data_IF_363147284041
#
_entry.id   IF_363147284041
#
_cell.length_a   1.000
_cell.length_b   1.000
_cell.length_c   1.000
_cell.angle_alpha   90.00
_cell.angle_beta   90.00
_cell.angle_gamma   90.00
#
_symmetry.space_group_name_H-M   'P 1'
#
loop_
_entity.id
_entity.type
_entity.pdbx_description
1 polymer ?
#
# COMPACT_ATOMS: atom_id res chain seq x y z
N UNK A 1 -34.85 51.61 27.39
CA UNK A 1 -33.50 51.50 26.70
C UNK A 1 -32.90 50.22 26.21
N UNK A 2 -32.18 50.35 24.81
CA UNK A 2 -31.92 48.77 24.31
C UNK A 2 -30.48 48.35 25.11
N UNK A 3 -30.60 46.96 25.70
CA UNK A 3 -29.85 46.14 26.12
C UNK A 3 -28.87 45.26 25.26
N UNK A 4 -27.90 45.35 24.92
CA UNK A 4 -26.71 44.93 24.36
C UNK A 4 -25.75 44.24 24.91
N UNK A 5 -25.91 43.82 25.75
CA UNK A 5 -25.26 42.88 26.71
C UNK A 5 -23.19 43.36 26.83
N UNK A 6 -22.88 44.66 26.15
CA UNK A 6 -21.83 45.50 26.37
C UNK A 6 -21.97 46.62 26.93
N UNK A 7 -23.21 47.56 26.69
CA UNK A 7 -23.34 48.63 27.65
C UNK A 7 -23.77 48.83 29.17
N UNK A 8 -22.58 49.87 29.76
CA UNK A 8 -22.44 49.97 30.76
C UNK A 8 -23.73 49.09 32.25
N UNK A 9 -24.95 49.20 31.43
CA UNK A 9 -26.00 48.51 32.41
C UNK A 9 -25.86 47.31 32.38
N UNK A 10 -25.55 46.43 30.92
CA UNK A 10 -25.64 44.77 30.76
C UNK A 10 -24.62 44.10 31.97
N UNK A 11 -23.02 44.73 32.03
CA UNK A 11 -21.67 44.49 32.72
C UNK A 11 -21.93 44.84 34.29
N UNK A 12 -22.63 45.65 34.61
CA UNK A 12 -23.41 45.83 36.33
C UNK A 12 -24.42 44.50 36.58
N UNK A 13 -24.95 44.34 35.47
CA UNK A 13 -25.80 43.36 35.80
C UNK A 13 -25.41 41.78 35.58
N UNK A 14 -24.44 41.65 34.53
CA UNK A 14 -23.66 40.27 34.87
C UNK A 14 -23.07 40.37 35.93
N UNK A 15 -22.34 41.63 36.49
CA UNK A 15 -21.44 41.25 37.34
C UNK A 15 -22.36 41.47 38.60
N UNK A 16 -23.62 41.46 39.14
CA UNK A 16 -24.95 41.17 40.05
C UNK A 16 -25.24 39.46 39.77
N UNK A 17 -25.36 38.98 38.69
CA UNK A 17 -26.03 38.07 38.46
C UNK A 17 -24.95 36.98 39.20
N UNK A 18 -23.31 37.33 38.77
CA UNK A 18 -22.13 36.50 39.42
C UNK A 18 -22.05 36.43 40.88
N UNK A 19 -22.32 37.47 41.57
CA UNK A 19 -22.40 37.89 43.10
C UNK A 19 -23.48 37.27 43.88
N UNK A 20 -24.65 36.38 42.94
CA UNK A 20 -25.66 35.39 43.38
C UNK A 20 -27.13 36.38 43.52
N UNK A 21 -27.05 37.69 43.04
CA UNK A 21 -28.57 38.07 42.86
C UNK A 21 -29.24 37.65 41.66
N UNK A 22 -30.58 37.52 42.36
CA UNK A 22 -31.41 36.18 41.65
C UNK A 22 -32.37 37.40 40.62
N UNK A 23 -32.03 36.78 39.31
CA UNK A 23 -32.40 37.35 38.36
C UNK A 23 -34.57 37.81 38.43
N UNK A 24 -34.96 37.59 38.93
CA UNK A 24 -36.34 38.56 39.37
C UNK A 24 -36.14 39.65 40.07
N UNK A 25 -35.09 40.02 40.99
CA UNK A 25 -35.32 40.94 41.95
C UNK A 25 -33.80 42.27 40.90
N UNK A 26 -33.70 41.71 39.81
CA UNK A 26 -32.76 42.79 38.37
C UNK A 26 -33.86 43.65 38.03
N UNK A 27 -35.10 43.95 37.99
CA UNK A 27 -35.60 44.67 37.28
C UNK A 27 -35.91 45.88 38.27
N UNK A 28 -36.00 45.85 39.32
CA UNK A 28 -36.36 46.89 40.90
C UNK A 28 -34.83 47.54 40.82
N UNK A 29 -33.77 46.65 40.97
CA UNK A 29 -32.50 47.42 40.88
C UNK A 29 -31.85 48.19 39.48
N UNK A 30 -31.51 48.02 38.77
CA UNK A 30 -31.44 48.43 37.34
C UNK A 30 -32.28 49.14 35.74
N UNK A 31 -33.49 49.09 36.72
CA UNK A 31 -34.66 50.18 35.74
C UNK A 31 -34.72 49.20 34.62
N UNK A 32 -35.08 47.90 34.35
CA UNK A 32 -34.70 46.87 33.31
C UNK A 32 -35.51 45.52 33.36
N UNK A 33 -36.04 45.44 31.85
CA UNK A 33 -37.32 44.73 32.18
C UNK A 33 -36.99 43.13 32.61
N UNK A 34 -37.56 42.13 33.24
CA UNK A 34 -37.18 40.79 33.23
C UNK A 34 -37.15 40.46 32.17
N UNK A 35 -37.62 40.08 30.66
CA UNK A 35 -37.27 39.77 29.53
C UNK A 35 -35.53 40.07 29.08
N UNK A 36 -34.90 41.43 29.49
CA UNK A 36 -33.87 41.60 29.60
C UNK A 36 -32.88 40.98 30.77
N UNK A 37 -33.49 40.96 31.73
CA UNK A 37 -32.85 40.26 32.73
C UNK A 37 -32.66 38.79 32.52
N UNK A 38 -33.52 38.00 31.89
CA UNK A 38 -33.57 36.34 31.53
C UNK A 38 -32.42 36.42 30.40
N UNK A 39 -32.62 37.47 29.24
CA UNK A 39 -31.42 37.47 28.32
C UNK A 39 -30.37 37.37 28.92
N UNK A 40 -29.89 38.25 29.68
CA UNK A 40 -28.68 39.06 30.55
C UNK A 40 -28.23 37.60 31.53
N UNK A 41 -29.18 37.00 32.15
CA UNK A 41 -28.63 35.64 32.52
C UNK A 41 -28.07 34.39 32.03
N UNK A 42 -28.83 34.49 30.57
CA UNK A 42 -28.65 33.25 29.49
C UNK A 42 -26.65 33.79 29.31
N UNK A 43 -26.95 34.78 28.51
CA UNK A 43 -25.60 35.62 27.78
C UNK A 43 -24.35 35.06 29.23
N UNK A 44 -24.71 35.84 30.25
CA UNK A 44 -23.08 35.39 31.73
C UNK A 44 -23.36 33.70 31.52
N UNK A 45 -24.28 32.83 31.50
CA UNK A 45 -24.49 31.55 31.52
C UNK A 45 -23.53 30.86 30.72
N UNK A 46 -23.21 31.45 29.13
CA UNK A 46 -22.55 31.42 28.04
C UNK A 46 -21.10 31.85 28.54
N UNK A 47 -20.90 32.92 29.12
CA UNK A 47 -19.75 33.52 29.07
C UNK A 47 -18.91 32.71 30.14
N UNK A 48 -19.72 32.79 31.02
CA UNK A 48 -18.83 31.66 31.99
C UNK A 48 -18.42 30.09 31.76
N UNK A 49 -19.50 29.26 30.41
CA UNK A 49 -18.74 28.28 30.31
C UNK A 49 -17.48 28.18 29.31
N UNK A 50 -17.76 29.60 28.22
CA UNK A 50 -16.51 29.87 27.44
C UNK A 50 -15.37 30.24 28.14
N UNK A 51 -15.46 30.91 29.35
CA UNK A 51 -14.49 31.17 29.93
C UNK A 51 -13.44 29.72 30.75
N UNK A 52 -14.35 28.95 30.46
CA UNK A 52 -13.75 27.22 30.95
C UNK A 52 -13.11 26.93 29.98
N UNK A 53 -13.14 26.85 28.60
CA UNK A 53 -13.48 26.42 27.57
C UNK A 53 -12.78 26.36 26.32
N UNK A 54 -12.47 27.98 26.42
CA UNK A 54 -12.01 28.47 25.47
C UNK A 54 -10.89 29.72 25.44
N UNK A 55 -10.07 29.61 24.68
CA UNK A 55 -8.91 31.22 24.59
C UNK A 55 -9.35 32.44 24.84
N UNK A 56 -8.50 33.24 25.32
CA UNK A 56 -9.03 34.72 25.31
C UNK A 56 -9.58 35.32 24.19
N UNK A 57 -8.76 35.26 23.19
CA UNK A 57 -9.42 35.72 21.87
C UNK A 57 -10.49 35.59 21.35
N UNK A 58 -10.75 34.25 21.69
CA UNK A 58 -12.52 33.66 21.44
C UNK A 58 -13.51 34.49 21.98
N UNK A 59 -13.01 34.98 23.41
CA UNK A 59 -13.96 35.06 24.57
C UNK A 59 -14.07 36.70 24.56
N UNK A 60 -12.87 37.42 23.78
CA UNK A 60 -13.20 38.85 23.85
C UNK A 60 -13.84 39.31 22.43
N UNK A 61 -14.25 38.02 21.26
CA UNK A 61 -15.35 38.48 20.09
C UNK A 61 -15.97 37.73 21.04
N UNK A 62 -16.75 37.02 21.93
CA UNK A 62 -17.65 36.53 22.48
C UNK A 62 -18.47 37.73 23.11
N UNK A 63 -17.73 38.57 23.68
CA UNK A 63 -17.68 39.57 24.51
C UNK A 63 -18.35 40.42 23.26
N UNK A 64 -17.41 41.28 22.59
CA UNK A 64 -17.53 42.18 21.46
C UNK A 64 -19.31 41.95 20.55
N UNK A 65 -19.81 41.12 20.93
CA UNK A 65 -20.95 40.66 20.04
C UNK A 65 -22.09 40.91 20.95
N UNK A 66 -21.79 40.65 21.88
CA UNK A 66 -22.96 40.93 23.39
C UNK A 66 -24.06 39.75 23.33
N UNK A 67 -25.34 40.29 23.31
CA UNK A 67 -26.74 39.86 23.58
C UNK A 67 -26.48 38.68 22.11
N UNK A 68 -25.81 39.41 20.86
CA UNK A 68 -26.05 38.63 19.46
C UNK A 68 -25.89 37.38 19.76
N UNK A 69 -24.21 36.58 20.72
CA UNK A 69 -24.07 35.84 21.31
C UNK A 69 -25.24 34.42 21.87
N UNK A 70 -26.32 35.27 21.99
CA UNK A 70 -27.87 34.03 22.22
C UNK A 70 -28.16 33.57 20.98
N UNK A 71 -27.83 33.63 19.47
CA UNK A 71 -28.53 33.10 18.86
C UNK A 71 -27.56 32.37 18.12
N UNK A 72 -25.86 31.69 18.80
CA UNK A 72 -24.88 30.53 18.98
C UNK A 72 -25.35 29.61 20.08
N UNK A 73 -26.34 29.90 21.04
CA UNK A 73 -26.99 28.95 22.32
C UNK A 73 -26.94 27.17 21.65
N UNK A 74 -26.73 26.84 20.82
CA UNK A 74 -26.80 25.72 20.08
C UNK A 74 -25.89 25.04 20.54
N UNK A 75 -24.39 25.49 19.52
CA UNK A 75 -23.45 25.20 19.96
C UNK A 75 -23.16 25.23 21.29
N UNK A 76 -23.72 26.05 22.12
CA UNK A 76 -23.10 25.65 23.74
C UNK A 76 -23.88 24.72 24.52
N UNK A 77 -24.90 24.74 24.00
CA UNK A 77 -25.92 23.24 24.17
C UNK A 77 -25.17 21.81 24.01
N UNK A 78 -24.37 22.10 23.18
CA UNK A 78 -24.23 20.33 22.16
C UNK A 78 -23.00 20.55 22.91
N UNK A 79 -22.33 21.05 23.64
CA UNK A 79 -20.74 21.48 23.98
C UNK A 79 -19.97 21.25 22.81
N UNK A 80 -20.10 22.12 21.70
CA UNK A 80 -19.25 22.27 20.55
C UNK A 80 -18.53 23.30 20.60
N UNK A 81 -17.77 23.48 21.20
CA UNK A 81 -16.43 24.34 21.36
C UNK A 81 -15.54 24.63 20.07
N UNK A 82 -15.31 23.97 19.33
CA UNK A 82 -14.68 23.79 18.01
C UNK A 82 -14.94 24.64 17.07
N UNK A 83 -16.55 24.35 16.74
CA UNK A 83 -17.46 25.03 16.32
C UNK A 83 -17.69 26.32 16.46
N UNK A 84 -17.91 26.70 17.87
CA UNK A 84 -17.69 28.44 18.29
C UNK A 84 -17.12 28.89 17.63
N UNK A 85 -15.78 28.49 18.51
CA UNK A 85 -14.27 29.26 17.69
C UNK A 85 -14.32 29.50 16.48
N UNK A 86 -14.76 28.26 15.55
CA UNK A 86 -14.69 28.34 14.04
C UNK A 86 -15.52 29.89 13.43
N UNK A 87 -16.48 29.36 14.25
CA UNK A 87 -17.51 30.55 13.66
C UNK A 87 -16.97 32.34 14.51
N UNK A 88 -16.78 32.33 15.74
CA UNK A 88 -15.72 33.52 16.39
C UNK A 88 -14.45 34.05 15.80
N UNK A 89 -14.37 33.29 14.88
CA UNK A 89 -12.85 33.42 14.11
C UNK A 89 -13.31 34.56 12.75
N UNK A 90 -14.62 34.18 12.27
CA UNK A 90 -15.07 35.11 11.11
C UNK A 90 -16.18 36.57 11.50
N UNK A 91 -16.51 36.35 13.01
CA UNK A 91 -17.76 37.10 13.35
C UNK A 91 -16.91 38.75 14.12
N UNK A 92 -17.50 39.75 13.32
CA UNK A 92 -17.18 41.13 13.92
C UNK A 92 -18.08 41.84 15.05
N UNK A 93 -17.81 42.60 15.52
CA UNK A 93 -18.92 43.60 16.19
C UNK A 93 -20.05 43.93 15.79
N UNK A 94 -19.90 43.88 14.22
CA UNK A 94 -20.60 44.81 12.96
C UNK A 94 -21.64 43.69 12.60
N UNK A 95 -21.23 42.60 12.46
CA UNK A 95 -22.34 41.36 12.08
C UNK A 95 -23.65 41.37 12.74
N UNK A 96 -24.41 41.55 11.45
CA UNK A 96 -25.78 41.55 11.91
C UNK A 96 -26.54 40.37 12.43
N UNK A 97 -27.52 40.40 13.11
CA UNK A 97 -28.31 38.90 13.86
C UNK A 97 -28.96 37.88 12.69
N UNK A 98 -28.95 38.43 11.44
CA UNK A 98 -29.80 37.38 10.20
C UNK A 98 -28.25 36.77 9.77
N UNK A 99 -27.15 37.04 10.23
CA UNK A 99 -26.00 36.45 9.39
C UNK A 99 -25.46 35.00 10.68
N UNK A 100 -25.91 35.11 11.86
CA UNK A 100 -25.54 33.63 13.08
C UNK A 100 -26.15 32.85 12.34
N UNK A 101 -27.53 32.56 11.77
CA UNK A 101 -28.00 31.16 11.87
C UNK A 101 -27.03 30.84 10.85
N UNK A 102 -26.95 31.82 9.51
CA UNK A 102 -26.02 31.66 8.16
C UNK A 102 -24.40 30.78 8.56
N UNK A 103 -24.11 31.25 9.32
CA UNK A 103 -22.78 30.85 9.85
C UNK A 103 -22.73 29.11 10.43
N UNK A 104 -23.63 29.44 11.63
CA UNK A 104 -24.35 27.73 11.95
C UNK A 104 -24.56 26.67 10.78
N UNK A 105 -25.54 27.06 9.90
CA UNK A 105 -25.56 26.23 8.64
C UNK A 105 -24.38 26.02 7.50
N UNK A 106 -23.73 27.06 7.48
CA UNK A 106 -22.50 26.94 6.58
C UNK A 106 -21.43 25.44 7.53
N UNK A 107 -21.10 25.98 8.84
CA UNK A 107 -20.29 25.24 9.48
C UNK A 107 -21.20 23.88 9.41
N UNK A 108 -22.08 23.40 9.24
CA UNK A 108 -22.97 22.34 9.40
C UNK A 108 -22.76 21.75 7.74
N UNK A 109 -22.62 22.79 7.10
CA UNK A 109 -22.93 22.02 5.62
C UNK A 109 -21.29 21.59 5.23
N UNK A 110 -20.24 22.51 5.49
CA UNK A 110 -18.89 21.66 5.88
C UNK A 110 -18.67 21.01 6.41
N UNK A 111 -19.14 20.36 7.48
CA UNK A 111 -19.03 19.13 8.42
C UNK A 111 -19.67 18.03 7.49
N UNK A 112 -20.94 18.33 6.85
CA UNK A 112 -21.30 17.25 6.32
C UNK A 112 -20.64 16.88 4.83
N UNK A 113 -19.99 18.05 4.43
CA UNK A 113 -18.85 17.97 3.03
C UNK A 113 -17.79 17.26 3.18
N UNK A 114 -17.46 17.08 4.21
CA UNK A 114 -15.99 16.45 4.98
C UNK A 114 -16.26 15.24 5.81
N UNK A 115 -17.85 15.10 6.29
CA UNK A 115 -17.87 13.65 6.21
C UNK A 115 -18.56 12.36 5.45
N UNK A 116 -18.55 13.16 4.11
CA UNK A 116 -18.98 12.36 3.12
C UNK A 116 -18.06 12.29 2.46
N UNK A 117 -16.94 13.13 1.87
CA UNK A 117 -15.51 12.98 1.27
C UNK A 117 -14.92 11.81 2.17
N UNK A 118 -15.07 11.78 3.88
CA UNK A 118 -14.39 10.74 4.36
C UNK A 118 -15.02 9.01 4.26
N UNK A 119 -16.45 9.62 4.02
CA UNK A 119 -16.95 8.16 4.07
C UNK A 119 -16.78 7.27 2.54
N UNK A 120 -16.60 8.45 0.92
CA UNK A 120 -16.44 8.17 -0.04
C UNK A 120 -14.56 7.31 -0.05
N UNK A 121 -13.93 8.16 0.64
CA UNK A 121 -12.42 8.14 0.68
C UNK A 121 -11.96 6.45 1.05
N UNK A 122 -12.57 6.58 2.37
CA UNK A 122 -12.96 4.64 3.09
C UNK A 122 -13.23 3.81 2.79
N UNK A 123 -14.35 4.36 1.72
CA UNK A 123 -15.04 2.76 0.86
C UNK A 123 -14.15 2.45 -0.33
N UNK A 124 -13.45 3.76 -0.74
CA UNK A 124 -12.95 3.67 -2.11
C UNK A 124 -11.09 2.30 -1.54
N UNK A 125 -10.52 3.13 -0.59
CA UNK A 125 -9.49 2.37 0.85
C UNK A 125 -9.86 1.19 0.56
N UNK A 126 -11.30 0.66 1.25
CA UNK A 126 -11.37 -0.67 1.40
C UNK A 126 -11.29 -1.47 -0.13
N UNK A 127 -11.86 -0.60 -1.26
CA UNK A 127 -11.51 -1.36 -2.29
C UNK A 127 -10.70 -1.85 -3.06
N UNK A 128 -9.54 -0.85 -2.71
CA UNK A 128 -7.95 -1.17 -2.40
C UNK A 128 -7.86 -2.31 -1.74
N UNK A 129 -7.74 -2.12 -0.67
CA UNK A 129 -6.91 -3.48 0.28
C UNK A 129 -7.65 -4.65 -0.23
N UNK A 130 -9.04 -5.08 -0.73
CA UNK A 130 -9.92 -6.68 -0.87
C UNK A 130 -8.89 -6.49 -2.89
N UNK A 131 -8.28 -5.50 -3.59
CA UNK A 131 -7.66 -5.44 -4.95
C UNK A 131 -6.19 -6.06 -4.41
N UNK A 132 -5.75 -5.77 -3.40
CA UNK A 132 -4.38 -6.10 -2.98
C UNK A 132 -4.46 -7.22 -2.55
N UNK A 133 -5.62 -7.87 -1.79
CA UNK A 133 -5.31 -9.27 -1.11
C UNK A 133 -5.74 -10.17 -2.72
N UNK A 134 -6.52 -9.58 -3.39
CA UNK A 134 -6.46 -10.60 -4.72
C UNK A 134 -5.41 -10.47 -5.63
N UNK A 135 -4.61 -9.65 -5.64
CA UNK A 135 -3.41 -9.70 -6.44
C UNK A 135 -1.99 -10.61 -5.36
N UNK A 136 -2.26 -10.51 -4.29
CA UNK A 136 -1.43 -11.42 -4.01
C UNK A 136 -1.39 -12.78 -4.03
N UNK A 137 -2.98 -13.10 -3.84
CA UNK A 137 -3.62 -14.77 -4.17
C UNK A 137 -3.34 -15.39 -5.63
N UNK A 138 -3.53 -14.27 -6.70
CA UNK A 138 -2.82 -14.34 -8.06
C UNK A 138 -1.48 -14.81 -8.14
N UNK A 139 -0.58 -13.35 -7.19
CA UNK A 139 0.59 -14.12 -7.05
C UNK A 139 0.82 -15.55 -6.68
N UNK A 140 0.77 -16.04 -5.51
CA UNK A 140 0.70 -17.17 -5.36
C UNK A 140 0.42 -18.44 -6.20
N UNK A 141 -0.45 -17.94 -6.98
CA UNK A 141 -1.06 -19.34 -7.85
C UNK A 141 -0.47 -19.02 -9.25
N UNK A 142 0.49 -17.70 -9.56
CA UNK A 142 1.61 -17.99 -10.85
C UNK A 142 2.62 -18.53 -10.21
N UNK A 143 3.13 -18.59 -9.21
CA UNK A 143 4.44 -19.06 -8.57
C UNK A 143 4.04 -20.52 -8.38
N UNK A 144 3.21 -21.26 -7.86
CA UNK A 144 3.01 -22.59 -7.69
C UNK A 144 2.80 -23.32 -9.15
N UNK A 145 2.04 -22.45 -10.21
CA UNK A 145 2.20 -22.74 -12.09
C UNK A 145 3.66 -22.75 -12.35
N UNK A 146 4.31 -21.80 -12.47
CA UNK A 146 5.64 -22.03 -12.59
C UNK A 146 6.63 -23.11 -11.78
N UNK A 147 6.00 -23.66 -10.35
CA UNK A 147 6.82 -24.53 -9.78
C UNK A 147 6.12 -25.71 -10.20
N UNK A 148 5.30 -25.63 -10.54
CA UNK A 148 4.57 -27.02 -11.41
C UNK A 148 5.25 -26.83 -12.92
N UNK A 149 5.49 -26.20 -13.53
CA UNK A 149 6.23 -26.07 -14.76
C UNK A 149 7.67 -26.60 -15.03
N UNK A 150 8.99 -25.95 -13.56
CA UNK A 150 9.63 -26.41 -13.52
C UNK A 150 9.88 -27.73 -12.87
N UNK A 151 8.97 -28.62 -12.58
CA UNK A 151 8.85 -29.92 -12.39
C UNK A 151 8.70 -30.91 -12.87
N UNK A 152 7.50 -30.19 -13.99
CA UNK A 152 7.90 -31.21 -15.52
C UNK A 152 8.73 -31.04 -16.35
N UNK A 153 9.41 -29.91 -15.87
CA UNK A 153 10.67 -29.88 -16.97
C UNK A 153 12.22 -29.96 -16.45
N UNK A 154 12.39 -30.63 -14.90
CA UNK A 154 13.62 -30.78 -14.46
C UNK A 154 14.18 -31.79 -15.63
N UNK A 155 13.65 -32.72 -16.10
CA UNK A 155 14.58 -33.81 -16.81
C UNK A 155 14.82 -33.52 -18.04
N UNK A 156 14.59 -32.37 -18.52
CA UNK A 156 15.04 -31.91 -19.59
C UNK A 156 16.17 -31.05 -19.32
N UNK A 157 16.54 -30.32 -18.26
CA UNK A 157 17.46 -28.97 -18.27
C UNK A 157 18.95 -30.07 -18.23
N UNK A 158 19.09 -31.10 -18.20
CA UNK A 158 20.02 -32.13 -18.47
C UNK A 158 20.86 -31.66 -20.03
N UNK A 159 20.25 -31.40 -20.86
CA UNK A 159 20.25 -30.76 -22.97
C UNK A 159 20.72 -30.34 -23.08
N UNK A 160 21.41 -29.90 -24.33
CA UNK A 160 21.64 -28.87 -24.49
C UNK A 160 20.07 -27.65 -24.84
N UNK A 161 20.39 -26.29 -24.77
CA UNK A 161 19.04 -25.55 -25.14
C UNK A 161 18.40 -25.80 -26.50
N UNK A 162 19.26 -26.21 -27.79
CA UNK A 162 18.54 -26.46 -29.29
C UNK A 162 17.74 -27.99 -28.82
N UNK A 163 18.41 -28.81 -28.13
CA UNK A 163 17.67 -29.96 -27.48
C UNK A 163 15.58 -29.95 -26.84
N UNK A 164 16.59 -29.01 -25.67
CA UNK A 164 15.47 -28.55 -24.97
C UNK A 164 14.29 -27.98 -25.60
N UNK A 165 14.22 -26.86 -26.39
CA UNK A 165 13.22 -26.39 -27.59
C UNK A 165 12.40 -27.72 -28.19
N UNK A 166 13.49 -28.55 -28.76
CA UNK A 166 12.66 -29.55 -29.72
C UNK A 166 11.58 -30.84 -28.57
N UNK A 167 12.15 -30.77 -27.84
CA UNK A 167 11.41 -32.02 -26.85
C UNK A 167 10.30 -31.16 -26.18
N UNK A 168 10.23 -30.07 -26.06
CA UNK A 168 9.55 -29.22 -25.66
C UNK A 168 8.00 -29.34 -26.33
N UNK A 169 8.80 -29.01 -27.72
CA UNK A 169 7.42 -29.00 -28.74
C UNK A 169 7.25 -30.10 -29.11
N UNK A 170 7.57 -31.38 -28.64
CA UNK A 170 7.66 -32.34 -29.58
C UNK A 170 6.98 -33.97 -28.32
N UNK A 171 6.97 -33.03 -27.04
CA UNK A 171 6.86 -34.01 -26.32
C UNK A 171 5.59 -33.79 -25.13
N UNK A 172 4.76 -34.50 -24.35
CA UNK A 172 3.54 -34.20 -23.53
C UNK A 172 3.69 -35.61 -22.42
N UNK A 173 3.00 -35.16 -21.94
CA UNK A 173 2.56 -35.69 -20.23
C UNK A 173 1.07 -36.49 -20.48
N UNK A 174 0.88 -38.00 -20.19
CA UNK A 174 -0.66 -38.45 -20.37
C UNK A 174 -0.77 -39.77 -19.21
N UNK A 175 -1.54 -39.51 -18.51
CA UNK A 175 -1.45 -40.35 -17.39
C UNK A 175 0.17 -40.61 -16.24
N UNK A 176 0.83 -39.78 -16.46
CA UNK A 176 2.73 -39.86 -15.12
C UNK A 176 3.42 -40.56 -16.81
N UNK A 177 2.77 -40.62 -17.96
CA UNK A 177 3.86 -41.32 -19.00
C UNK A 177 4.46 -40.27 -20.01
N UNK A 178 5.22 -40.19 -20.19
CA UNK A 178 6.17 -39.15 -21.39
C UNK A 178 5.59 -39.90 -22.45
N UNK A 179 5.07 -39.17 -23.17
CA UNK A 179 4.41 -39.41 -24.75
C UNK A 179 4.91 -38.33 -25.87
N UNK A 180 4.51 -38.83 -26.75
CA UNK A 180 4.88 -37.57 -28.18
C UNK A 180 3.28 -36.69 -28.27
N UNK A 181 3.60 -35.54 -28.31
CA UNK A 181 2.79 -34.26 -28.58
C UNK A 181 2.58 -34.07 -29.90
N UNK A 182 3.76 -34.16 -30.92
CA UNK A 182 3.78 -34.43 -32.53
C UNK A 182 4.25 -35.54 -33.03
N UNK A 183 3.89 -35.91 -34.40
CA UNK A 183 4.40 -36.61 -34.86
C UNK A 183 5.89 -36.39 -35.28
N UNK A 184 6.71 -37.52 -35.27
CA UNK A 184 8.25 -37.11 -35.80
C UNK A 184 8.58 -37.31 -37.79
N UNK A 185 9.45 -37.85 -37.93
CA UNK A 185 9.55 -37.81 -39.06
C UNK A 185 9.27 -39.80 -39.51
N UNK A 186 8.50 -39.88 -40.32
CA UNK A 186 7.81 -41.29 -39.94
C UNK A 186 8.60 -42.27 -40.02
N UNK A 187 9.75 -42.51 -41.03
CA UNK A 187 11.22 -43.45 -40.86
C UNK A 187 11.72 -43.01 -39.41
N UNK A 188 12.19 -41.95 -39.22
CA UNK A 188 12.74 -41.88 -37.89
C UNK A 188 12.00 -42.46 -36.82
N UNK A 189 10.72 -41.79 -36.61
CA UNK A 189 9.81 -42.99 -35.71
C UNK A 189 9.69 -44.05 -35.03
N UNK A 190 10.26 -44.57 -36.65
CA UNK A 190 9.82 -46.50 -36.86
C UNK A 190 11.13 -46.56 -36.67
N UNK A 191 12.36 -46.46 -36.55
CA UNK A 191 13.73 -46.59 -36.13
C UNK A 191 13.57 -46.20 -34.68
N UNK A 192 13.17 -45.23 -34.45
CA UNK A 192 12.71 -45.18 -32.73
C UNK A 192 12.10 -46.28 -31.89
N UNK A 193 11.23 -46.39 -32.48
CA UNK A 193 10.10 -47.39 -32.29
C UNK A 193 11.37 -49.05 -31.82
N UNK A 194 12.16 -49.42 -33.34
CA UNK A 194 13.13 -50.78 -33.43
C UNK A 194 13.77 -50.74 -32.23
N UNK A 195 14.24 -49.26 -31.90
CA UNK A 195 15.15 -49.19 -30.85
C UNK A 195 14.75 -49.40 -29.57
N UNK A 196 13.66 -49.62 -28.89
CA UNK A 196 12.64 -49.54 -28.07
C UNK A 196 12.88 -47.98 -27.04
N UNK A 197 13.24 -47.02 -28.01
CA UNK A 197 12.88 -45.65 -27.69
C UNK A 197 11.53 -45.20 -27.20
N UNK A 198 10.75 -45.48 -28.48
CA UNK A 198 9.03 -45.61 -28.57
C UNK A 198 8.03 -46.53 -28.51
N UNK A 199 7.40 -46.41 -27.97
CA UNK A 199 6.41 -47.60 -28.21
C UNK A 199 4.79 -47.05 -28.59
N UNK A 200 4.10 -47.46 -29.27
CA UNK A 200 2.78 -47.55 -29.70
C UNK A 200 1.47 -48.35 -29.14
N UNK A 201 1.04 -47.67 -28.56
CA UNK A 201 -0.12 -47.95 -27.63
C UNK A 201 -1.08 -47.70 -28.65
N UNK A 202 -2.01 -49.35 -29.08
CA UNK A 202 -2.95 -49.33 -30.12
C UNK A 202 -4.11 -49.35 -29.39
N UNK A 203 -4.07 -48.92 -28.34
CA UNK A 203 -5.35 -48.62 -27.56
C UNK A 203 -6.14 -47.42 -27.17
N UNK A 204 -5.11 -46.67 -27.03
CA UNK A 204 -4.97 -45.54 -26.66
C UNK A 204 -4.69 -44.44 -27.66
N UNK A 205 -4.45 -44.91 -29.03
CA UNK A 205 -3.87 -44.60 -30.28
C UNK A 205 -2.61 -43.22 -29.36
N UNK A 206 -1.59 -44.08 -28.69
CA UNK A 206 -0.33 -42.64 -28.12
C UNK A 206 0.40 -43.60 -28.22
N UNK A 207 1.48 -42.71 -28.45
CA UNK A 207 3.03 -42.87 -28.68
C UNK A 207 3.80 -43.06 -27.09
N UNK A 208 4.00 -43.37 -26.58
CA UNK A 208 4.90 -43.49 -25.44
C UNK A 208 6.38 -43.53 -25.28
N UNK A 209 7.12 -42.62 -24.72
CA UNK A 209 8.50 -42.68 -24.80
C UNK A 209 8.89 -43.44 -23.79
N UNK A 210 9.50 -44.63 -23.72
CA UNK A 210 10.07 -45.08 -23.02
C UNK A 210 11.55 -45.07 -22.35
N UNK A 211 12.49 -44.13 -23.39
CA UNK A 211 13.79 -43.63 -23.13
C UNK A 211 14.27 -43.00 -23.90
N UNK A 212 14.17 -41.43 -23.21
CA UNK A 212 14.52 -40.51 -23.26
C UNK A 212 15.68 -39.63 -23.81
N UNK A 213 16.78 -40.44 -23.18
CA UNK A 213 17.86 -40.42 -23.80
C UNK A 213 18.21 -40.40 -24.96
N UNK A 214 18.03 -41.94 -25.33
CA UNK A 214 17.90 -42.86 -26.88
C UNK A 214 17.33 -41.68 -27.66
N UNK A 215 16.22 -40.84 -27.74
CA UNK A 215 15.62 -39.96 -28.77
C UNK A 215 16.66 -38.66 -28.60
N UNK A 216 17.05 -38.59 -27.72
CA UNK A 216 18.02 -36.97 -27.87
C UNK A 216 19.34 -37.88 -28.27
N UNK A 217 19.62 -38.83 -27.80
CA UNK A 217 21.06 -39.29 -28.98
C UNK A 217 20.40 -39.23 -30.28
N UNK A 218 19.90 -39.41 -30.82
CA UNK A 218 19.77 -39.97 -32.04
C UNK A 218 19.61 -39.22 -32.57
N UNK A 219 18.58 -37.77 -32.30
CA UNK A 219 18.20 -36.77 -32.60
C UNK A 219 19.74 -35.89 -32.70
N UNK A 220 20.53 -35.75 -31.71
CA UNK A 220 21.56 -35.44 -32.26
C UNK A 220 22.98 -35.89 -33.25
N UNK A 221 22.40 -37.20 -32.98
CA UNK A 221 23.02 -37.87 -34.20
C UNK A 221 22.76 -37.45 -35.82
N UNK A 222 21.77 -37.28 -35.66
CA UNK A 222 20.90 -36.53 -37.36
C UNK A 222 21.15 -34.94 -37.57
N UNK A 223 20.89 -34.06 -36.19
CA UNK A 223 21.02 -32.94 -36.60
C UNK A 223 22.99 -32.38 -36.99
N UNK A 224 24.04 -33.11 -36.01
CA UNK A 224 24.86 -32.49 -36.24
C UNK A 224 25.69 -33.39 -37.50
N UNK A 225 25.00 -33.42 -38.26
CA UNK A 225 25.60 -34.01 -39.36
C UNK A 225 25.56 -32.88 -40.92
N UNK A 226 26.78 -32.97 -41.11
CA UNK A 226 26.87 -31.94 -42.61
C UNK A 226 25.69 -31.70 -43.53
N UNK A 227 25.09 -32.40 -43.60
CA UNK A 227 23.32 -32.38 -44.09
C UNK A 227 22.70 -33.66 -43.09
N UNK A 228 21.83 -32.58 -42.87
CA UNK A 228 20.44 -32.89 -41.53
C UNK A 228 20.01 -34.13 -41.90
N UNK A 229 19.57 -35.43 -41.42
CA UNK A 229 18.65 -35.98 -41.82
C UNK A 229 17.34 -35.38 -41.27
N UNK A 230 15.70 -35.60 -41.64
CA UNK A 230 14.77 -35.32 -41.46
C UNK A 230 14.38 -35.25 -40.27
N UNK A 231 13.89 -35.02 -39.08
CA UNK A 231 13.69 -34.93 -37.85
C UNK A 231 12.43 -34.65 -37.33
N UNK A 232 11.72 -33.20 -38.25
CA UNK A 232 9.96 -33.39 -38.55
C UNK A 232 9.27 -34.29 -39.46
N UNK A 233 8.34 -34.48 -39.16
CA UNK A 233 6.87 -34.34 -39.65
C UNK A 233 6.79 -33.55 -40.52
N UNK A 234 6.63 -34.26 -42.26
CA UNK A 234 5.98 -33.40 -43.36
C UNK A 234 5.50 -33.93 -44.09
N UNK A 235 4.30 -33.36 -44.24
CA UNK A 235 2.99 -33.75 -45.25
C UNK A 235 3.34 -34.21 -45.99
N UNK A 236 3.95 -33.54 -47.23
CA UNK A 236 3.97 -33.94 -48.75
C UNK A 236 4.67 -35.10 -48.84
N UNK A 237 5.62 -34.81 -47.92
CA UNK A 237 6.88 -36.03 -48.19
C UNK A 237 6.38 -37.36 -47.31
N UNK A 238 4.97 -37.38 -46.64
CA UNK A 238 4.09 -38.48 -45.60
C UNK A 238 3.17 -38.91 -47.59
N UNK A 239 2.49 -38.21 -47.67
CA UNK A 239 1.36 -37.95 -48.86
C UNK A 239 2.15 -39.05 -49.99
N UNK A 240 3.81 -38.12 -50.24
CA UNK A 240 4.49 -39.43 -51.33
C UNK A 240 4.90 -41.18 -50.93
N UNK A 241 5.26 -41.26 -49.75
CA UNK A 241 5.35 -42.13 -48.90
C UNK A 241 4.50 -43.23 -49.03
N UNK A 242 2.84 -42.60 -48.81
CA UNK A 242 1.84 -43.50 -48.40
C UNK A 242 0.86 -42.97 -48.86
N UNK A 243 0.42 -43.87 -50.36
CA UNK A 243 -0.87 -43.59 -51.30
C UNK A 243 -1.88 -44.68 -50.78
N UNK A 244 -1.75 -45.38 -49.67
CA UNK A 244 -2.70 -46.25 -49.23
C UNK A 244 -3.84 -46.00 -47.85
N UNK A 245 -3.37 -45.02 -47.17
CA UNK A 245 -4.09 -44.53 -46.02
C UNK A 245 -4.31 -42.72 -46.43
N UNK A 246 -5.15 -42.72 -45.68
CA UNK A 246 -5.80 -40.98 -45.47
C UNK A 246 -4.21 -40.54 -44.35
N UNK A 247 -3.31 -39.41 -44.79
CA UNK A 247 -2.10 -38.93 -44.20
C UNK A 247 -2.76 -37.61 -43.28
N UNK A 248 -3.12 -37.42 -41.99
CA UNK A 248 -3.69 -36.47 -40.78
C UNK A 248 -2.51 -35.03 -41.48
N UNK A 249 -3.41 -33.66 -41.87
CA UNK A 249 -2.66 -32.87 -42.18
C UNK A 249 -1.84 -32.29 -41.06
N UNK A 250 -2.43 -32.56 -39.94
CA UNK A 250 -1.88 -31.97 -38.58
C UNK A 250 -0.91 -33.23 -37.39
N UNK A 251 0.38 -32.78 -38.00
CA UNK A 251 1.50 -33.37 -36.97
C UNK A 251 0.70 -33.83 -35.59
N UNK A 252 0.40 -32.95 -34.80
CA UNK A 252 -0.21 -33.12 -33.46
C UNK A 252 -0.83 -34.43 -33.39
N UNK A 253 -1.05 -35.39 -32.05
CA UNK A 253 -1.43 -36.40 -31.82
C UNK A 253 -3.10 -35.25 -30.90
N UNK A 254 -3.77 -36.08 -31.31
CA UNK A 254 -5.37 -35.64 -30.45
C UNK A 254 -5.14 -35.86 -28.78
N UNK A 255 -4.34 -36.81 -28.56
CA UNK A 255 -4.03 -36.71 -27.26
C UNK A 255 -2.69 -37.08 -26.42
N UNK A 256 -2.19 -36.87 -26.35
CA UNK A 256 -2.23 -34.78 -25.33
C UNK A 256 -1.55 -34.07 -26.09
N UNK A 257 -1.95 -32.53 -25.00
CA UNK A 257 -1.23 -31.38 -25.46
C UNK A 257 0.00 -31.48 -25.16
N UNK A 258 0.83 -30.43 -25.71
CA UNK A 258 2.79 -30.46 -25.32
C UNK A 258 2.40 -30.12 -24.09
N UNK A 259 3.45 -30.59 -23.58
CA UNK A 259 4.09 -30.23 -22.04
C UNK A 259 4.32 -28.72 -21.69
N UNK A 260 4.01 -28.10 -22.54
CA UNK A 260 4.08 -26.49 -22.16
C UNK A 260 2.63 -25.85 -22.87
N UNK A 261 1.43 -26.51 -23.55
CA UNK A 261 0.57 -25.40 -24.31
C UNK A 261 -0.33 -25.25 -23.09
N UNK A 262 -0.74 -26.39 -22.15
CA UNK A 262 -1.88 -26.02 -21.02
C UNK A 262 -1.28 -25.17 -19.71
N UNK A 263 -0.19 -25.05 -19.57
CA UNK A 263 0.26 -24.06 -18.46
C UNK A 263 1.08 -23.04 -18.92
N UNK A 264 1.22 -22.47 -20.24
CA UNK A 264 1.50 -21.73 -20.56
C UNK A 264 0.32 -20.93 -20.83
N UNK A 265 -0.86 -21.10 -20.79
CA UNK A 265 -1.74 -20.71 -20.95
C UNK A 265 -2.64 -20.27 -20.07
N UNK A 266 -2.90 -20.71 -19.07
CA UNK A 266 -2.70 -20.25 -17.42
C UNK A 266 -2.18 -19.51 -17.24
N UNK A 267 -0.67 -19.81 -17.39
CA UNK A 267 0.29 -18.32 -17.27
C UNK A 267 -0.43 -16.88 -18.02
N UNK A 268 -0.64 -17.01 -18.90
CA UNK A 268 -0.97 -15.84 -19.88
C UNK A 268 -2.39 -15.21 -19.54
N UNK A 269 -2.91 -15.86 -18.63
CA UNK A 269 -4.20 -15.58 -18.10
C UNK A 269 -4.60 -14.91 -17.01
N UNK A 270 -3.16 -15.45 -15.93
CA UNK A 270 -3.09 -14.94 -14.55
C UNK A 270 -2.35 -13.49 -14.93
N UNK A 271 -1.25 -13.93 -16.03
CA UNK A 271 -0.79 -12.20 -16.12
C UNK A 271 -1.76 -11.18 -16.66
N UNK A 272 -2.92 -11.42 -17.58
CA UNK A 272 -3.84 -10.68 -17.92
C UNK A 272 -4.67 -10.16 -16.61
N UNK A 273 -5.20 -11.47 -15.98
CA UNK A 273 -5.92 -10.77 -14.75
C UNK A 273 -5.08 -10.12 -13.79
N UNK A 274 -4.03 -10.37 -13.65
CA UNK A 274 -3.04 -9.25 -12.80
C UNK A 274 -3.01 -7.84 -13.23
N UNK A 275 -2.88 -7.76 -14.57
CA UNK A 275 -2.84 -6.21 -15.38
C UNK A 275 -4.39 -5.99 -15.34
N UNK A 276 -5.27 -6.34 -14.88
CA UNK A 276 -6.58 -5.64 -14.90
C UNK A 276 -6.78 -5.35 -13.75
N UNK A 277 -6.30 -6.03 -12.65
CA UNK A 277 -6.47 -5.03 -11.17
C UNK A 277 -5.22 -4.33 -10.99
N UNK A 278 -4.06 -3.93 -11.66
CA UNK A 278 -3.61 -3.18 -11.51
C UNK A 278 -3.76 -1.41 -12.44
N UNK A 279 -4.47 -1.70 -12.88
CA UNK A 279 -5.26 -0.59 -13.98
C UNK A 279 -6.11 -0.33 -13.06
N UNK A 280 -7.16 -1.18 -12.42
CA UNK A 280 -8.42 -0.68 -11.57
C UNK A 280 -7.71 -0.30 -10.36
N UNK A 281 -6.40 -0.77 -9.60
CA UNK A 281 -6.02 0.07 -8.35
C UNK A 281 -5.73 1.60 -9.00
N UNK A 282 -5.02 1.81 -9.80
CA UNK A 282 -4.05 3.24 -10.70
C UNK A 282 -5.25 3.92 -10.75
N UNK A 283 -6.77 3.43 -10.86
CA UNK A 283 -8.07 4.06 -11.48
C UNK A 283 -8.73 4.74 -10.06
N UNK A 284 -8.66 3.88 -9.01
CA UNK A 284 -9.36 4.49 -7.74
C UNK A 284 -8.13 5.38 -6.98
N UNK A 285 -6.82 4.81 -7.23
CA UNK A 285 -5.90 5.94 -6.77
C UNK A 285 -6.10 7.65 -6.96
N UNK A 286 -5.84 7.32 -8.98
CA UNK A 286 -6.66 8.80 -9.04
C UNK A 286 -7.73 9.08 -8.81
N UNK A 287 -8.83 8.31 -8.64
CA UNK A 287 -10.09 8.97 -7.80
C UNK A 287 -9.81 9.73 -6.58
N UNK A 288 -9.27 8.96 -5.65
CA UNK A 288 -8.86 9.48 -4.24
C UNK A 288 -8.14 10.78 -4.37
N UNK A 289 -7.23 10.64 -5.33
CA UNK A 289 -6.53 12.05 -5.59
C UNK A 289 -7.71 13.34 -6.32
N UNK A 290 -8.44 13.19 -7.20
CA UNK A 290 -9.31 14.05 -7.03
C UNK A 290 -10.81 14.62 -6.61
N UNK A 291 -10.76 13.65 -5.36
CA UNK A 291 -11.73 14.19 -4.16
C UNK A 291 -10.98 14.87 -2.99
N UNK A 292 -9.29 14.66 -3.06
CA UNK A 292 -8.75 15.35 -2.43
C UNK A 292 -8.42 16.49 -3.11
N UNK A 293 -8.39 16.87 -4.31
CA UNK A 293 -8.54 18.43 -5.43
C UNK A 293 -10.05 19.19 -5.19
N UNK A 294 -10.87 18.42 -5.57
CA UNK A 294 -12.24 19.12 -5.62
C UNK A 294 -13.09 19.27 -4.66
N UNK A 295 -12.97 18.45 -3.19
CA UNK A 295 -13.77 18.43 -2.45
C UNK A 295 -13.58 19.22 -1.14
N UNK A 296 -12.04 19.51 -0.53
CA UNK A 296 -11.99 20.93 0.13
C UNK A 296 -12.19 22.47 -0.40
N UNK A 297 -13.14 23.18 0.14
CA UNK A 297 -13.24 24.75 0.08
C UNK A 297 -12.17 25.57 0.63
N UNK A 298 -11.43 25.04 1.58
CA UNK A 298 -10.56 25.62 2.60
C UNK A 298 -9.17 24.94 2.58
N UNK A 299 -8.20 25.53 2.94
CA UNK A 299 -6.93 24.89 3.45
C UNK A 299 -7.31 24.11 4.43
N UNK A 300 -7.80 24.55 5.28
CA UNK A 300 -8.18 23.54 6.89
C UNK A 300 -8.68 22.21 6.12
N UNK A 301 -9.39 22.67 5.66
CA UNK A 301 -10.65 20.92 5.38
C UNK A 301 -9.89 20.25 4.31
N UNK A 302 -8.37 20.70 3.65
CA UNK A 302 -7.33 20.54 2.83
C UNK A 302 -6.97 19.32 4.14
N UNK A 303 -6.45 20.42 5.41
CA UNK A 303 -5.59 19.48 6.29
C UNK A 303 -6.22 18.37 7.16
N UNK A 304 -7.68 18.82 7.31
CA UNK A 304 -8.22 17.53 7.56
C UNK A 304 -8.59 16.26 6.56
N UNK A 305 -8.50 16.37 5.77
CA UNK A 305 -8.66 15.09 5.05
C UNK A 305 -7.42 14.60 4.77
N UNK A 306 -6.40 15.42 4.84
CA UNK A 306 -4.62 14.78 4.83
C UNK A 306 -4.38 14.19 6.13
N UNK A 307 -4.88 14.65 7.09
CA UNK A 307 -4.61 14.11 8.78
C UNK A 307 -5.22 12.72 8.56
N UNK A 308 -6.12 12.22 7.87
CA UNK A 308 -7.15 10.86 7.94
C UNK A 308 -6.33 9.93 7.00
N UNK A 309 -5.89 10.14 6.31
CA UNK A 309 -4.61 9.52 5.11
C UNK A 309 -3.28 9.58 6.28
N UNK A 310 -3.03 10.61 6.92
CA UNK A 310 -2.32 10.10 7.69
C UNK A 310 -2.21 8.97 9.27
N UNK A 311 -3.14 9.00 9.33
CA UNK A 311 -3.45 7.66 10.10
C UNK A 311 -3.44 6.52 9.98
N UNK A 312 -3.76 6.42 8.26
CA UNK A 312 -3.18 4.99 7.28
C UNK A 312 -1.88 4.82 7.28
N UNK A 313 -1.37 6.00 6.91
CA UNK A 313 0.33 6.61 6.57
C UNK A 313 1.08 5.88 7.70
N UNK A 314 0.49 6.01 9.01
CA UNK A 314 1.21 5.44 10.06
C UNK A 314 0.66 4.15 10.38
N UNK A 315 -0.29 3.96 9.86
CA UNK A 315 -0.68 2.00 9.87
C UNK A 315 -0.07 1.34 8.59
N UNK A 316 0.35 1.67 7.65
CA UNK A 316 1.24 1.00 6.61
C UNK A 316 3.13 1.41 6.88
N UNK A 317 3.22 2.51 7.44
CA UNK A 317 4.62 2.49 8.14
C UNK A 317 5.03 1.47 9.34
N UNK A 318 3.90 1.21 10.29
CA UNK A 318 3.88 0.34 11.08
C UNK A 318 4.02 -1.24 10.31
N UNK A 319 3.07 -1.54 9.49
CA UNK A 319 3.15 -2.93 8.94
C UNK A 319 4.67 -3.00 8.69
N UNK A 320 4.77 -1.95 7.59
CA UNK A 320 6.43 -2.17 6.89
C UNK A 320 7.39 -2.37 7.83
N UNK A 321 7.54 -0.86 8.67
CA UNK A 321 8.06 -1.61 9.90
C UNK A 321 8.57 -2.77 10.76
N UNK A 322 7.50 -3.54 10.71
CA UNK A 322 7.61 -5.02 11.28
C UNK A 322 7.78 -5.85 10.32
N UNK A 323 7.52 -5.98 8.79
CA UNK A 323 8.34 -6.82 8.02
C UNK A 323 9.52 -6.49 7.71
N UNK A 324 10.22 -5.13 8.08
CA UNK A 324 11.59 -4.99 8.39
C UNK A 324 12.58 -5.78 9.12
N UNK A 325 11.48 -5.31 10.38
CA UNK A 325 12.20 -6.49 11.98
C UNK A 325 12.04 -8.37 11.34
N UNK A 326 11.49 -8.42 11.29
CA UNK A 326 11.30 -10.15 10.34
C UNK A 326 12.46 -10.00 9.42
N UNK A 327 12.57 -9.17 8.41
CA UNK A 327 13.44 -9.23 7.29
C UNK A 327 14.58 -9.17 8.03
N UNK A 328 15.24 -8.41 9.20
CA UNK A 328 16.60 -8.25 9.44
C UNK A 328 17.01 -9.77 10.31
N UNK A 329 15.99 -10.10 11.53
CA UNK A 329 15.93 -10.95 11.82
C UNK A 329 16.06 -12.19 11.59
N UNK A 330 15.52 -12.46 9.76
CA UNK A 330 15.58 -13.20 9.22
C UNK A 330 16.98 -13.72 8.65
N UNK A 331 17.86 -12.86 8.50
CA UNK A 331 18.75 -12.39 7.76
C UNK A 331 20.35 -12.55 8.82
N UNK A 332 19.38 -13.08 10.14
CA UNK A 332 20.61 -12.81 11.59
C UNK A 332 21.19 -11.59 12.54
N UNK A 333 20.20 -10.55 12.09
CA UNK A 333 20.59 -9.34 12.94
C UNK A 333 19.57 -9.28 13.79
N UNK A 334 20.18 -8.72 15.29
CA UNK A 334 19.32 -8.26 15.89
C UNK A 334 18.64 -7.06 16.13
N UNK A 335 17.71 -6.76 16.32
CA UNK A 335 17.45 -5.64 15.92
C UNK A 335 15.61 -4.85 16.23
N UNK A 336 15.83 -3.55 16.65
CA UNK A 336 14.66 -2.30 17.17
C UNK A 336 14.27 -1.51 16.35
N UNK A 337 13.23 -1.20 16.77
CA UNK A 337 12.54 -0.10 16.24
C UNK A 337 12.28 1.14 16.95
N UNK A 338 12.43 2.31 15.95
CA UNK A 338 12.05 3.74 16.94
C UNK A 338 13.34 4.01 17.95
N UNK A 339 14.62 3.50 17.35
CA UNK A 339 16.26 3.79 18.12
C UNK A 339 16.44 5.58 18.18
N UNK A 340 16.44 6.22 18.98
CA UNK A 340 16.98 7.25 18.98
C UNK A 340 18.53 7.28 18.90
N UNK A 341 19.08 7.84 17.87
CA UNK A 341 20.34 8.01 17.68
C UNK A 341 21.62 8.64 18.81
N UNK A 342 22.49 8.89 18.41
CA UNK A 342 23.62 9.54 18.87
C UNK A 342 23.53 11.00 18.56
N UNK A 343 23.11 11.65 17.33
CA UNK A 343 22.38 12.84 17.02
C UNK A 343 20.79 13.41 17.36
N UNK A 344 20.28 12.39 18.40
CA UNK A 344 19.39 12.66 19.01
C UNK A 344 17.96 12.49 17.73
N UNK A 345 18.43 12.15 16.78
CA UNK A 345 17.22 11.26 15.72
C UNK A 345 16.89 10.01 16.31
N UNK A 346 15.68 9.65 15.41
CA UNK A 346 15.05 8.64 15.91
C UNK A 346 15.39 7.75 14.63
N UNK A 347 15.47 6.60 14.45
CA UNK A 347 15.94 5.63 12.93
C UNK A 347 14.76 4.82 13.35
N UNK A 348 13.86 4.69 12.27
CA UNK A 348 12.70 3.73 12.18
C UNK A 348 12.74 1.85 12.60
N UNK A 349 14.19 1.52 11.92
CA UNK A 349 14.46 0.50 12.02
C UNK A 349 15.69 0.04 12.15
N UNK A 350 16.72 -0.22 13.19
CA UNK A 350 17.88 -0.22 13.53
C UNK A 350 18.29 -1.85 13.48
N UNK A 351 19.27 -2.65 12.94
CA UNK A 351 19.89 -3.81 13.79
C UNK A 351 21.58 -3.86 13.10
N UNK A 352 21.79 -4.59 14.27
CA UNK A 352 22.87 -5.33 14.28
C UNK A 352 23.48 -6.73 14.07
N UNK A 353 24.47 -7.45 13.72
CA UNK A 353 25.03 -8.46 13.44
C UNK A 353 25.79 -9.24 14.36
N UNK A 354 26.29 -10.43 14.09
CA UNK A 354 27.68 -10.73 15.21
C UNK A 354 28.80 -10.12 14.93
N UNK A 355 28.84 -9.50 13.70
CA UNK A 355 30.13 -9.19 13.61
C UNK A 355 30.05 -7.51 13.80
N UNK A 356 29.37 -6.91 14.65
CA UNK A 356 28.39 -5.38 14.62
C UNK A 356 28.17 -4.78 13.90
N UNK A 357 28.26 -5.07 12.32
CA UNK A 357 27.44 -4.50 10.99
C UNK A 357 26.09 -4.01 11.47
N UNK A 358 25.91 -3.10 11.09
CA UNK A 358 25.02 -2.14 11.64
C UNK A 358 24.35 -1.49 10.32
N UNK A 359 22.56 -1.87 10.33
CA UNK A 359 21.95 -1.49 9.22
C UNK A 359 21.00 -0.25 10.08
N UNK A 360 20.49 0.22 8.77
CA UNK A 360 19.45 1.41 9.06
C UNK A 360 18.78 1.33 8.42
N UNK A 361 17.13 1.23 8.27
CA UNK A 361 16.50 1.31 7.50
C UNK A 361 14.86 1.79 7.88
N UNK A 362 15.40 3.72 7.04
CA UNK A 362 14.27 4.39 7.17
C UNK A 362 12.83 3.87 6.27
N UNK A 363 11.54 4.25 6.50
CA UNK A 363 10.38 3.71 6.41
C UNK A 363 9.40 4.73 5.40
N UNK A 364 9.34 5.27 4.73
CA UNK A 364 8.78 6.15 3.20
C UNK A 364 7.60 5.56 2.91
N UNK A 365 6.44 6.04 3.54
CA UNK A 365 5.33 5.38 2.41
C UNK A 365 4.56 6.30 1.63
N UNK A 366 4.65 7.72 1.48
CA UNK A 366 4.28 8.26 0.19
C UNK A 366 5.45 9.41 0.13
N UNK A 367 5.37 9.84 -1.38
CA UNK A 367 6.44 10.37 -1.98
C UNK A 367 6.78 11.35 -1.25
N UNK A 368 5.51 12.53 -0.44
CA UNK A 368 5.90 13.79 0.05
C UNK A 368 7.13 13.15 1.32
N UNK A 369 6.32 12.28 2.13
CA UNK A 369 7.27 11.74 3.24
C UNK A 369 8.93 11.59 2.95
N UNK A 370 9.34 10.56 2.00
CA UNK A 370 10.32 10.74 1.14
C UNK A 370 10.89 12.04 1.15
N UNK A 371 10.38 13.05 0.27
CA UNK A 371 11.15 14.04 0.05
C UNK A 371 11.14 15.06 1.08
N UNK A 372 10.31 15.54 2.32
CA UNK A 372 10.65 15.86 3.40
C UNK A 372 11.85 15.20 4.36
N UNK A 373 11.82 13.77 4.09
CA UNK A 373 13.67 13.33 4.61
C UNK A 373 14.99 14.30 4.03
N UNK A 374 14.65 15.26 4.29
CA UNK A 374 16.22 16.26 3.99
C UNK A 374 17.16 16.01 4.73
N UNK A 375 17.31 14.89 5.84
CA UNK A 375 17.99 14.85 7.09
C UNK A 375 18.51 13.51 6.93
N UNK A 376 18.16 12.45 6.41
CA UNK A 376 18.59 11.14 5.98
C UNK A 376 20.09 10.85 5.76
N UNK A 377 21.16 11.87 5.49
CA UNK A 377 22.66 11.74 5.38
C UNK A 377 23.19 11.83 6.85
N UNK A 378 22.75 12.46 7.81
CA UNK A 378 23.20 12.33 9.01
C UNK A 378 22.97 11.03 9.27
N UNK A 379 22.30 10.06 9.01
CA UNK A 379 22.25 8.32 9.50
C UNK A 379 23.30 7.50 8.73
N UNK A 380 23.98 8.32 8.09
CA UNK A 380 25.05 7.23 7.51
C UNK A 380 26.38 7.35 8.06
N UNK A 381 26.26 8.06 9.60
CA UNK A 381 27.35 8.28 10.31
C UNK A 381 27.50 6.85 11.23
N UNK A 382 26.08 6.28 11.82
CA UNK A 382 25.65 5.65 12.54
C UNK A 382 25.38 4.15 11.65
N UNK A 383 25.62 3.60 10.95
CA UNK A 383 25.43 2.55 10.09
C UNK A 383 26.28 2.36 8.92
N UNK A 384 26.60 0.84 8.52
CA UNK A 384 27.39 0.50 7.38
C UNK A 384 26.37 0.35 6.76
N UNK A 385 25.44 0.48 6.48
CA UNK A 385 24.60 0.17 5.38
C UNK A 385 22.84 0.83 5.57
N UNK A 386 22.41 1.70 4.80
CA UNK A 386 21.16 2.50 5.24
C UNK A 386 20.20 2.02 3.92
N UNK A 387 19.33 1.62 4.24
CA UNK A 387 17.91 1.52 3.12
C UNK A 387 17.29 2.37 3.33
N UNK A 388 16.01 3.05 2.51
CA UNK A 388 14.79 3.58 2.40
C UNK A 388 13.73 1.75 1.89
N UNK A 389 13.04 1.68 2.95
CA UNK A 389 12.13 1.12 2.52
C UNK A 389 10.60 1.76 2.06
N UNK A 390 10.44 1.41 0.67
CA UNK A 390 9.24 2.35 0.32
C UNK A 390 8.01 1.58 0.14
N UNK A 391 6.97 2.31 0.32
CA UNK A 391 5.75 1.31 -0.04
C UNK A 391 5.78 1.52 -1.77
N UNK A 392 4.30 1.16 -2.19
CA UNK A 392 4.11 1.08 -3.64
C UNK A 392 4.22 2.41 -4.24
N UNK A 393 3.70 3.05 -3.28
CA UNK A 393 3.64 4.64 -3.58
C UNK A 393 4.54 5.75 -3.58
N UNK A 394 5.45 5.60 -2.54
CA UNK A 394 6.46 5.95 -2.44
C UNK A 394 8.16 5.55 -3.10
N UNK A 395 7.52 4.59 -3.93
CA UNK A 395 8.98 4.30 -5.10
C UNK A 395 9.09 4.96 -6.39
N UNK A 396 7.79 5.17 -6.55
CA UNK A 396 7.57 6.37 -8.28
C UNK A 396 8.99 7.42 -7.76
N UNK A 397 9.06 8.37 -6.52
CA UNK A 397 9.63 8.98 -5.89
C UNK A 397 10.97 9.11 -6.02
N UNK A 398 11.54 7.34 -5.69
CA UNK A 398 13.09 7.56 -5.12
C UNK A 398 14.10 7.60 -6.77
N UNK A 399 15.05 8.41 -6.90
CA UNK A 399 15.53 8.77 -7.69
C UNK A 399 17.40 8.21 -6.83
N UNK A 400 17.92 7.31 -7.67
CA UNK A 400 19.47 6.91 -7.27
C UNK A 400 20.47 8.09 -7.35
N UNK A 401 20.11 8.68 -7.97
CA UNK A 401 21.35 10.09 -8.04
C UNK A 401 20.92 11.11 -7.31
N UNK A 402 19.59 10.95 -6.50
CA UNK A 402 18.69 12.16 -5.43
C UNK A 402 19.10 11.00 -4.25
N UNK A 403 19.67 10.05 -4.08
CA UNK A 403 20.45 9.14 -2.60
C UNK A 403 21.00 8.11 -3.24
N UNK A 404 22.50 8.60 -3.44
CA UNK A 404 23.51 7.76 -4.07
C UNK A 404 24.00 6.96 -3.28
N UNK A 405 23.61 6.55 -1.53
CA UNK A 405 24.20 6.00 -0.68
C UNK A 405 22.90 5.45 -0.03
N UNK A 406 22.05 5.47 -0.56
CA UNK A 406 20.75 4.56 0.20
C UNK A 406 20.55 3.21 -0.74
N UNK A 407 20.58 2.58 -0.02
CA UNK A 407 19.96 1.38 -0.98
C UNK A 407 18.44 1.58 -0.68
N UNK A 408 17.26 0.72 -2.15
CA UNK A 408 16.01 0.54 -2.34
C UNK A 408 15.73 -0.64 -1.83
N UNK A 409 15.22 -0.91 -0.89
CA UNK A 409 14.14 -2.00 0.03
C UNK A 409 12.86 -2.09 -0.55
N UNK A 410 11.99 -2.92 -0.77
CA UNK A 410 10.67 -2.76 -1.14
C UNK A 410 9.97 -4.33 -0.43
N UNK A 411 8.63 -4.25 -0.30
CA UNK A 411 8.07 -5.25 0.19
C UNK A 411 7.56 -6.42 -1.63
N UNK A 412 8.34 -7.55 -1.58
CA UNK A 412 7.48 -8.33 -2.38
C UNK A 412 6.70 -9.53 -1.36
N UNK A 413 5.70 -10.18 -1.60
CA UNK A 413 4.89 -10.93 -0.98
C UNK A 413 5.11 -10.64 0.09
N UNK A 414 5.53 -11.83 1.26
CA UNK A 414 5.68 -11.99 2.66
C UNK A 414 6.79 -11.16 3.14
N UNK A 415 8.18 -10.90 2.36
CA UNK A 415 9.30 -10.46 2.79
C UNK A 415 9.90 -9.02 1.90
N UNK A 416 11.23 -8.69 2.10
CA UNK A 416 12.14 -7.72 1.68
C UNK A 416 12.50 -7.96 0.59
N UNK A 417 12.69 -7.78 -0.79
CA UNK A 417 13.96 -7.40 -1.07
C UNK A 417 14.74 -6.43 -1.60
N UNK A 418 15.72 -6.13 -1.72
CA UNK A 418 16.97 -5.37 -2.08
C UNK A 418 16.75 -4.95 -3.65
N UNK A 419 15.62 -3.73 -4.19
CA UNK A 419 15.90 -3.30 -5.81
C UNK A 419 17.09 -2.75 -6.25
N UNK A 420 17.55 -2.08 -5.21
CA UNK A 420 19.17 -1.46 -5.44
C UNK A 420 19.59 -1.10 -3.89
N UNK A 421 21.12 -2.13 -4.28
CA UNK A 421 22.16 -2.04 -3.17
C UNK A 421 22.45 -0.78 -2.68
N UNK A 422 23.04 -0.59 -1.14
CA UNK A 422 23.52 0.68 -0.95
C UNK A 422 24.70 0.62 -1.23
N UNK A 423 25.28 2.02 -1.16
CA UNK A 423 26.56 2.19 -1.23
C UNK A 423 27.44 2.75 -0.58
N UNK A 424 27.97 2.14 0.46
CA UNK A 424 28.49 2.22 1.51
C UNK A 424 29.84 3.36 1.47
N UNK A 425 29.77 4.46 2.52
CA UNK A 425 30.95 5.31 2.64
C UNK A 425 31.95 4.99 3.24
N UNK A 426 31.51 4.90 4.22
CA UNK A 426 32.30 3.90 5.83
C UNK A 426 31.55 3.17 6.40
N UNK A 427 32.36 2.56 7.17
CA UNK A 427 31.80 2.05 8.75
C UNK A 427 31.03 2.75 9.66
N UNK A 428 30.29 2.25 10.23
CA UNK A 428 29.71 3.54 11.43
C UNK A 428 30.72 3.81 12.52
N UNK A 429 30.72 5.63 12.98
CA UNK A 429 31.50 6.03 13.28
C UNK A 429 31.86 5.66 15.09
N UNK A 430 30.47 4.87 15.20
CA UNK A 430 30.45 4.87 17.12
C UNK A 430 29.55 4.04 17.26
N UNK A 431 29.80 2.28 16.27
CA UNK A 431 29.13 1.27 16.82
C UNK A 431 28.73 0.60 17.78
N UNK A 432 29.54 0.94 18.57
CA UNK A 432 29.43 0.27 20.03
C UNK A 432 28.11 1.12 20.85
N UNK A 433 28.30 2.53 20.81
CA UNK A 433 27.10 3.22 21.05
C UNK A 433 26.11 3.00 20.59
N UNK A 434 25.58 2.59 19.23
CA UNK A 434 24.48 2.34 18.61
C UNK A 434 24.11 1.14 19.11
N UNK A 435 25.11 -0.09 18.93
CA UNK A 435 24.63 -1.10 19.42
C UNK A 435 23.41 -1.31 20.89
N UNK A 436 24.62 -0.46 21.78
CA UNK A 436 24.51 -0.44 23.61
C UNK A 436 22.73 0.55 23.15
N UNK A 437 22.55 1.83 21.98
CA UNK A 437 20.70 2.05 21.69
C UNK A 437 20.23 1.21 21.76
N UNK A 438 20.39 -0.18 20.63
CA UNK A 438 19.77 -0.97 20.49
C UNK A 438 19.26 -2.30 21.46
N UNK A 439 20.08 -2.33 22.16
CA UNK A 439 20.31 -3.52 23.23
C UNK A 439 19.18 -2.55 24.43
N UNK A 440 19.20 -1.31 24.58
CA UNK A 440 18.30 -0.25 25.56
C UNK A 440 17.36 -0.10 25.59
N UNK A 441 17.01 -0.27 24.01
CA UNK A 441 15.10 0.15 23.45
C UNK A 441 14.54 -1.25 23.65
N UNK A 442 15.67 -2.71 23.31
CA UNK A 442 14.96 -3.79 23.46
C UNK A 442 14.57 -4.11 25.23
N UNK A 443 15.71 -3.64 25.92
CA UNK A 443 15.23 -3.92 27.24
C UNK A 443 14.04 -2.96 27.88
N UNK A 444 13.71 -2.20 27.26
CA UNK A 444 12.78 -1.19 27.68
C UNK A 444 11.86 -1.85 27.34
N UNK A 445 11.35 -2.20 26.12
CA UNK A 445 10.75 -2.96 25.68
C UNK A 445 9.84 -4.07 26.14
N UNK A 446 10.76 -5.02 26.78
CA UNK A 446 10.71 -5.91 27.33
C UNK A 446 10.42 -5.46 28.80
N UNK A 447 10.47 -5.09 29.42
CA UNK A 447 10.67 -4.44 30.83
C UNK A 447 9.37 -4.09 30.99
N UNK A 448 8.80 -3.07 30.09
CA UNK A 448 8.04 -1.93 30.22
C UNK A 448 6.94 -2.03 29.55
N UNK A 449 6.97 -2.98 28.71
CA UNK A 449 5.84 -3.51 27.74
C UNK A 449 5.06 -2.53 26.42
N UNK A 450 6.15 -1.78 26.70
CA UNK A 450 5.88 -0.52 25.25
C UNK A 450 6.25 -0.81 23.48
#
# INVERSE_FOLDING_TARGET
MAITGKDPISVQVIQALRQGVKVKDIPSMFGITLNQAKRLSRYKNMLDQAENHLHSPAIEKLKGIGLKALLLAPLFKNEDWEGLVEILLNVTEHTKRDEFPLFIQALQEKRERISDAEKEINCKLKGLEEREKKLLELEAKTDKTLEAIRKQHDFIKRYPLHVQKFLLDNLGIYQGQLVLAKRLDSNWQQSLKKKGALEYDRDRYIWIVNNLDLIVEDYLRRTNRKKPFPTTWDYEKEKKRNHWYDVPKDPRYRLPTGLGENLVSVLKRLEKEKEEILNEKNNIRSEIDTIRKSSPHSFLEQIKITDILSARELKVHGELQNVALKWLYGNGYVCACEVLLPNGKRADVVGYDRQGHIIIIEVKVSPEDLRRDKKWESYLEFCDEFYFLLSEEACSAFDANEYPNAGRLMREHHTLKVHQPPSPKSRAMDGETVIWLINRQLAKKYVFGF
#
